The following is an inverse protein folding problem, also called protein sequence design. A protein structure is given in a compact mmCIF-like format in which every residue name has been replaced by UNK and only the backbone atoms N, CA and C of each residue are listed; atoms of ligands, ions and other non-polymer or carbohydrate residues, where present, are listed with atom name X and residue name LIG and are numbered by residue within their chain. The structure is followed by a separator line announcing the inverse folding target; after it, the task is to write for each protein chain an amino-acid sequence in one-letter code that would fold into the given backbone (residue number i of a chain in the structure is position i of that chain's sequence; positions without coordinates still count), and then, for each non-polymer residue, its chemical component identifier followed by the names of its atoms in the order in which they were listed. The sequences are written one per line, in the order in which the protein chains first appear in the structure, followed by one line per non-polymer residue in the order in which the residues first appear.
data_IF_462417287823
#
_entry.id   IF_462417287823
#
_cell.length_a   1.000
_cell.length_b   1.000
_cell.length_c   1.000
_cell.angle_alpha   90.00
_cell.angle_beta   90.00
_cell.angle_gamma   90.00
#
_symmetry.space_group_name_H-M   'P 1'
#
loop_
_entity.id
_entity.type
_entity.pdbx_description
1 polymer ?
#
# COMPACT_ATOMS: atom_id res chain seq x y z
N UNK A 1 -10.16 -8.98 -14.81
CA UNK A 1 -10.97 -8.98 -13.52
C UNK A 1 -10.26 -7.70 -12.81
N UNK A 2 -10.96 -6.62 -12.00
CA UNK A 2 -10.90 -5.61 -11.09
C UNK A 2 -11.53 -6.30 -9.86
N UNK A 3 -10.34 -6.19 -8.94
CA UNK A 3 -10.46 -5.96 -7.22
C UNK A 3 -10.28 -4.77 -6.49
N UNK A 4 -12.33 -4.10 -6.02
CA UNK A 4 -11.57 -2.52 -5.78
C UNK A 4 -11.14 -2.20 -3.78
N UNK A 5 -10.66 -1.39 -4.01
CA UNK A 5 -9.74 -1.06 -2.54
C UNK A 5 -10.77 -1.02 -1.35
N UNK A 6 -12.11 -1.71 -1.23
CA UNK A 6 -12.74 -1.94 -0.08
C UNK A 6 -13.08 -2.97 0.38
N UNK A 7 -12.48 -4.08 -0.38
CA UNK A 7 -12.20 -5.71 -0.40
C UNK A 7 -11.06 -5.53 0.34
N UNK A 8 -10.85 -5.24 1.27
CA UNK A 8 -9.26 -5.15 2.17
C UNK A 8 -9.14 -6.39 3.78
N UNK A 9 -8.15 -7.12 3.88
CA UNK A 9 -8.11 -7.92 4.75
C UNK A 9 -6.38 -6.81 5.89
N UNK A 10 -6.43 -7.13 6.74
CA UNK A 10 -5.19 -6.81 7.71
C UNK A 10 -4.15 -7.71 8.43
N UNK A 11 -5.02 -8.75 7.51
CA UNK A 11 -4.35 -10.30 8.02
C UNK A 11 -4.10 -11.51 7.19
N UNK A 12 -3.09 -11.92 6.71
CA UNK A 12 -3.11 -13.35 6.23
C UNK A 12 -3.89 -14.18 7.11
N UNK A 13 -4.97 -15.32 6.43
CA UNK A 13 -4.94 -16.25 6.73
C UNK A 13 -6.25 -17.24 5.89
N UNK A 14 -5.85 -18.29 6.31
CA UNK A 14 -6.39 -19.29 5.27
C UNK A 14 -8.01 -19.46 5.40
N UNK A 15 -8.33 -18.69 6.59
CA UNK A 15 -10.18 -19.24 6.99
C UNK A 15 -10.89 -17.66 6.07
N UNK A 16 -10.18 -16.59 5.69
CA UNK A 16 -10.87 -15.98 4.73
C UNK A 16 -11.07 -16.25 3.64
N UNK A 17 -12.65 -15.46 3.23
CA UNK A 17 -13.19 -16.29 1.95
C UNK A 17 -12.94 -14.96 0.95
N UNK A 18 -12.41 -15.62 -0.46
CA UNK A 18 -12.09 -15.11 -1.36
C UNK A 18 -13.22 -14.36 -1.60
N UNK A 19 -12.42 -12.89 -1.67
CA UNK A 19 -13.37 -11.72 -2.73
C UNK A 19 -13.91 -11.92 -4.25
N UNK A 20 -12.64 -12.78 -4.67
CA UNK A 20 -12.66 -13.03 -6.35
C UNK A 20 -11.89 -14.34 -6.80
N UNK A 21 -12.39 -14.89 -7.89
CA UNK A 21 -11.58 -16.10 -8.37
C UNK A 21 -11.05 -15.69 -9.76
N UNK A 22 -9.61 -16.32 -10.16
CA UNK A 22 -9.24 -15.93 -11.08
C UNK A 22 -8.41 -17.49 -11.43
N UNK A 23 -7.70 -17.85 -12.96
CA UNK A 23 -7.20 -19.12 -13.32
C UNK A 23 -5.52 -18.53 -13.88
N UNK A 24 -4.82 -19.71 -13.33
CA UNK A 24 -3.13 -19.42 -14.17
C UNK A 24 -3.82 -18.06 -15.55
N UNK A 25 -2.65 -17.40 -15.53
CA UNK A 25 -2.69 -16.39 -16.76
C UNK A 25 -3.40 -15.50 -16.62
N UNK A 26 -4.88 -15.18 -15.53
CA UNK A 26 -5.58 -14.09 -15.70
C UNK A 26 -4.35 -12.53 -15.22
N UNK A 27 -5.30 -11.51 -16.24
CA UNK A 27 -4.86 -10.20 -15.64
C UNK A 27 -6.27 -10.24 -14.48
N UNK A 28 -5.35 -9.55 -13.47
CA UNK A 28 -5.97 -8.95 -12.41
C UNK A 28 -5.54 -7.53 -11.99
N UNK A 29 -6.63 -6.32 -11.81
CA UNK A 29 -5.89 -5.21 -11.34
C UNK A 29 -6.67 -5.19 -9.59
N UNK A 30 -5.40 -4.85 -8.81
CA UNK A 30 -6.36 -4.53 -7.38
C UNK A 30 -5.82 -2.68 -7.74
N UNK A 31 -6.75 -2.82 -6.83
CA UNK A 31 -7.17 -1.18 -6.19
C UNK A 31 -6.75 -1.24 -4.72
N UNK A 32 -5.43 -0.54 -3.91
CA UNK A 32 -4.94 -0.08 -2.92
C UNK A 32 -5.51 0.96 -2.42
N UNK A 33 -5.41 0.91 -0.99
CA UNK A 33 -5.13 1.94 0.16
C UNK A 33 -3.59 1.54 0.01
N UNK A 34 -3.70 3.13 0.95
CA UNK A 34 -1.86 2.91 1.76
C UNK A 34 -1.99 3.03 2.66
N UNK A 35 -0.47 2.69 3.37
CA UNK A 35 -0.51 1.66 4.51
C UNK A 35 -1.12 2.30 5.57
N UNK A 36 -1.82 3.34 5.87
CA UNK A 36 -2.56 3.53 6.76
C UNK A 36 -4.02 3.48 6.12
N UNK A 37 -4.50 2.95 5.38
CA UNK A 37 -5.88 3.17 5.03
C UNK A 37 -6.65 4.37 4.41
N UNK A 38 -5.57 5.06 3.80
CA UNK A 38 -6.29 6.27 2.92
C UNK A 38 -6.35 6.79 4.37
N UNK A 39 -6.37 7.38 5.55
CA UNK A 39 -6.33 8.07 7.08
C UNK A 39 -5.33 9.65 6.82
N UNK A 40 -4.53 9.23 6.34
CA UNK A 40 -3.77 10.99 5.56
C UNK A 40 -4.38 11.11 4.57
N UNK A 41 -4.21 12.51 4.59
CA UNK A 41 -4.78 13.09 3.49
C UNK A 41 -3.95 14.71 3.17
N UNK A 42 -4.14 15.30 2.02
CA UNK A 42 -3.69 16.80 2.11
C UNK A 42 -4.43 17.61 2.99
N UNK A 43 -5.69 17.25 3.65
CA UNK A 43 -6.41 18.06 4.32
C UNK A 43 -6.24 17.53 5.61
N UNK A 44 -5.83 15.75 6.29
CA UNK A 44 -5.04 16.08 7.31
C UNK A 44 -4.09 14.88 7.10
N UNK A 45 -3.20 16.38 6.86
CA UNK A 45 -1.66 15.62 7.05
C UNK A 45 -1.04 14.97 8.40
N UNK A 46 -1.56 14.36 9.69
CA UNK A 46 -1.41 13.99 10.64
C UNK A 46 -2.06 12.86 11.48
N UNK A 47 -1.18 12.27 12.23
CA UNK A 47 -1.58 11.11 13.08
C UNK A 47 -2.46 11.07 14.02
N UNK A 48 -2.81 12.13 14.47
CA UNK A 48 -3.77 12.44 15.54
C UNK A 48 -4.87 11.42 15.74
N UNK A 49 -5.56 11.53 14.16
CA UNK A 49 -7.01 10.83 14.34
C UNK A 49 -6.75 9.47 13.32
N UNK A 50 -5.24 8.55 13.51
CA UNK A 50 -5.17 8.04 12.60
C UNK A 50 -5.58 6.35 13.67
N UNK A 51 -6.44 5.62 13.02
CA UNK A 51 -6.83 4.04 13.94
C UNK A 51 -5.43 3.22 13.13
N UNK A 52 -4.87 3.02 13.77
CA UNK A 52 -4.15 2.34 13.68
C UNK A 52 -4.00 0.84 13.77
N UNK A 53 -5.63 0.25 13.80
CA UNK A 53 -5.84 -1.15 13.95
C UNK A 53 -6.24 -1.57 12.18
N UNK A 54 -6.29 -0.34 11.61
CA UNK A 54 -6.38 -0.23 10.24
C UNK A 54 -5.17 -0.28 9.53
N UNK A 55 -3.90 -0.59 9.71
CA UNK A 55 -2.64 -0.38 9.37
C UNK A 55 -2.60 -1.48 8.62
N UNK A 56 -1.70 -1.05 7.55
CA UNK A 56 -1.58 -2.20 5.96
C UNK A 56 -2.04 -2.97 5.53
N UNK A 57 -3.47 -2.35 5.04
CA UNK A 57 -5.05 -2.88 4.21
C UNK A 57 -4.18 -3.46 3.15
N UNK A 58 -4.36 -5.00 2.52
CA UNK A 58 -4.07 -5.95 1.72
C UNK A 58 -5.35 -5.85 0.73
N UNK A 59 -5.78 -5.70 -0.45
CA UNK A 59 -6.82 -5.81 -1.09
C UNK A 59 -6.69 -7.50 -1.54
N UNK A 60 -7.90 -8.19 -1.44
CA UNK A 60 -7.95 -9.46 -1.72
C UNK A 60 -9.21 -10.47 -0.69
N UNK A 61 -8.65 -11.52 -0.42
CA UNK A 61 -8.21 -12.40 -1.32
C UNK A 61 -8.58 -12.50 -2.29
N UNK A 62 -7.39 -13.12 -3.74
CA UNK A 62 -7.95 -13.60 -5.04
C UNK A 62 -7.53 -15.32 -4.31
N UNK A 63 -8.60 -16.22 -5.27
CA UNK A 63 -8.34 -17.50 -5.33
C UNK A 63 -8.32 -17.76 -6.46
N UNK A 64 -7.12 -18.79 -6.49
CA UNK A 64 -6.30 -19.43 -7.93
C UNK A 64 -6.71 -20.26 -8.25
N UNK A 65 -7.63 -20.59 -8.95
CA UNK A 65 -8.33 -22.04 -9.69
C UNK A 65 -7.33 -22.66 -9.58
N UNK A 66 -6.80 -24.26 -9.01
CA UNK A 66 -6.18 -25.27 -9.57
C UNK A 66 -4.92 -24.89 -8.79
N UNK A 67 -5.01 -24.03 -8.13
CA UNK A 67 -3.09 -24.08 -7.34
C UNK A 67 -3.57 -24.49 -5.63
N UNK A 68 -2.51 -25.44 -5.80
CA UNK A 68 -2.50 -26.55 -4.38
C UNK A 68 -1.20 -26.00 -3.63
N UNK A 69 -1.36 -26.94 -1.96
CA UNK A 69 -0.55 -26.69 -1.29
C UNK A 69 1.44 -27.11 -1.72
N UNK A 70 1.98 -26.30 -1.88
CA UNK A 70 3.06 -27.09 -2.40
C UNK A 70 3.66 -26.52 -4.24
N UNK A 71 2.39 -25.46 -4.38
CA UNK A 71 2.68 -25.20 -5.50
C UNK A 71 3.62 -23.49 -5.34
N UNK A 72 4.45 -23.33 -6.57
CA UNK A 72 4.44 -21.58 -6.68
C UNK A 72 3.44 -20.02 -7.47
N UNK A 73 3.22 -19.92 -6.94
CA UNK A 73 2.39 -18.61 -7.38
C UNK A 73 3.30 -17.88 -7.90
N UNK A 74 3.52 -17.44 -9.51
CA UNK A 74 4.48 -16.36 -10.32
C UNK A 74 3.39 -15.47 -10.71
N UNK A 75 3.70 -13.75 -10.13
CA UNK A 75 3.12 -12.67 -10.35
C UNK A 75 4.01 -12.09 -11.42
N UNK A 76 3.24 -11.77 -12.38
CA UNK A 76 4.45 -10.51 -13.43
C UNK A 76 3.46 -9.39 -12.93
N UNK A 77 4.14 -8.08 -12.66
CA UNK A 77 3.47 -7.01 -11.98
C UNK A 77 3.32 -6.18 -13.29
N UNK A 78 2.71 -6.27 -14.27
CA UNK A 78 2.38 -5.55 -15.73
C UNK A 78 2.24 -4.10 -15.29
N UNK A 79 1.74 -3.57 -14.46
CA UNK A 79 1.74 -1.86 -14.27
C UNK A 79 1.10 -1.45 -13.04
N UNK A 80 2.05 -0.45 -12.45
CA UNK A 80 1.80 -0.16 -11.30
C UNK A 80 0.86 1.63 -11.43
N UNK A 81 -0.31 1.97 -11.11
CA UNK A 81 -0.43 3.36 -11.04
C UNK A 81 -0.75 4.12 -10.21
N UNK A 82 0.26 5.21 -9.80
CA UNK A 82 -0.23 5.72 -8.68
C UNK A 82 -1.09 7.01 -8.28
N UNK A 83 -1.55 7.24 -7.44
CA UNK A 83 -2.27 8.75 -7.24
C UNK A 83 -1.15 9.60 -7.18
N UNK A 84 -2.07 11.25 -7.06
CA UNK A 84 -1.54 12.28 -7.19
C UNK A 84 -0.59 12.79 -6.19
N UNK A 85 -0.22 12.16 -5.49
CA UNK A 85 0.48 12.31 -3.75
C UNK A 85 0.72 11.63 -3.29
N UNK A 86 1.72 10.64 -2.20
CA UNK A 86 2.02 9.89 -1.50
C UNK A 86 1.74 11.01 0.18
N UNK A 87 2.45 10.16 1.21
CA UNK A 87 2.90 10.55 2.45
C UNK A 87 4.72 9.80 2.68
N UNK A 88 4.76 10.87 3.93
CA UNK A 88 6.18 9.80 4.50
C UNK A 88 6.03 10.41 5.99
N UNK A 89 6.32 10.02 6.91
CA UNK A 89 5.93 9.96 8.30
C UNK A 89 7.58 9.71 9.09
N UNK A 90 7.94 11.15 10.15
CA UNK A 90 9.34 10.06 11.04
C UNK A 90 8.70 10.16 12.40
N UNK A 91 8.73 9.27 13.38
CA UNK A 91 8.52 9.52 15.00
C UNK A 91 9.67 8.56 15.81
N UNK A 92 9.36 9.21 17.41
CA UNK A 92 10.05 8.94 18.02
C UNK A 92 10.16 7.46 17.84
N UNK A 93 11.68 6.55 18.30
CA UNK A 93 11.55 5.65 18.85
C UNK A 93 11.09 4.42 17.33
N UNK A 94 11.10 5.21 16.10
CA UNK A 94 11.07 4.23 14.59
C UNK A 94 12.20 4.26 13.98
N UNK A 95 11.92 2.63 13.26
CA UNK A 95 12.86 2.84 12.03
C UNK A 95 14.83 2.73 12.69
N UNK A 96 15.74 3.00 11.77
CA UNK A 96 17.52 3.00 12.17
C UNK A 96 17.30 4.81 12.86
N UNK A 97 16.92 5.41 12.90
CA UNK A 97 17.23 6.91 13.61
C UNK A 97 16.35 6.86 15.10
N UNK A 98 15.90 4.95 15.47
CA UNK A 98 14.86 5.49 16.63
C UNK A 98 15.33 6.09 17.88
N UNK A 99 16.97 6.21 17.85
CA UNK A 99 17.96 6.93 19.00
C UNK A 99 17.88 8.20 19.01
N UNK A 100 17.70 9.35 17.75
CA UNK A 100 17.70 10.61 17.53
C UNK A 100 16.47 11.01 18.13
N UNK A 101 17.13 12.34 18.54
CA UNK A 101 15.66 13.48 19.25
C UNK A 101 15.27 13.89 17.71
N UNK A 102 13.72 13.22 17.82
CA UNK A 102 12.90 13.02 16.63
C UNK A 102 11.91 13.40 16.70
N UNK A 103 11.16 14.69 16.83
CA UNK A 103 9.62 15.55 16.63
C UNK A 103 8.70 14.53 15.88
N UNK A 104 7.69 13.91 16.05
CA UNK A 104 6.50 13.38 15.12
C UNK A 104 6.73 14.11 13.80
N UNK A 105 6.18 13.75 12.79
CA UNK A 105 6.04 14.86 11.21
C UNK A 105 5.75 13.63 10.32
N UNK A 106 4.67 14.10 9.62
CA UNK A 106 3.97 13.62 8.72
C UNK A 106 4.16 14.91 7.45
N UNK A 107 4.90 14.40 6.34
CA UNK A 107 4.81 15.42 5.11
C UNK A 107 3.72 14.65 4.00
N UNK A 108 3.08 15.57 3.40
CA UNK A 108 2.93 15.26 2.00
C UNK A 108 3.74 15.59 1.11
N UNK A 109 3.66 14.44 0.11
CA UNK A 109 4.77 14.46 -1.22
C UNK A 109 3.91 14.40 -2.51
N UNK A 110 3.71 15.58 -3.67
CA UNK A 110 3.24 15.76 -4.11
C UNK A 110 3.83 14.85 -5.64
N UNK A 111 3.00 14.18 -6.14
CA UNK A 111 3.75 13.29 -7.38
C UNK A 111 3.31 13.74 -8.71
N UNK A 112 3.89 14.02 -9.81
CA UNK A 112 4.11 14.40 -10.96
C UNK A 112 4.61 14.06 -11.67
N UNK A 113 4.68 13.95 -12.98
CA UNK A 113 5.73 13.91 -14.22
C UNK A 113 6.60 12.96 -13.66
N UNK A 114 6.29 11.91 -13.46
CA UNK A 114 7.26 10.49 -12.85
C UNK A 114 8.07 11.09 -11.94
N UNK A 115 7.83 11.98 -11.08
CA UNK A 115 8.71 12.47 -9.66
C UNK A 115 8.13 12.51 -8.77
N UNK A 116 8.59 12.38 -8.03
CA UNK A 116 7.99 13.20 -6.12
C UNK A 116 8.91 14.45 -5.50
N UNK A 117 8.15 15.06 -5.44
CA UNK A 117 8.15 16.50 -4.93
C UNK A 117 8.50 16.18 -3.70
N UNK A 118 9.77 16.23 -3.38
CA UNK A 118 10.57 16.63 -1.78
C UNK A 118 11.09 18.25 -1.25
N UNK A 119 9.99 18.79 -1.11
CA UNK A 119 10.61 20.45 -0.89
C UNK A 119 11.07 20.88 -2.61
N UNK A 120 12.33 21.65 -2.61
CA UNK A 120 13.24 21.75 -3.68
C UNK A 120 13.82 20.14 -4.66
N UNK A 121 13.76 19.29 -4.24
CA UNK A 121 14.47 18.28 -4.36
C UNK A 121 13.02 17.01 -5.46
N UNK A 122 13.63 17.05 -6.66
CA UNK A 122 12.74 16.08 -7.73
C UNK A 122 13.23 14.88 -7.38
N UNK A 123 12.49 13.50 -7.01
CA UNK A 123 13.22 12.57 -6.87
C UNK A 123 12.45 11.57 -7.68
N UNK A 124 13.21 10.62 -9.20
CA UNK A 124 12.03 10.11 -9.78
C UNK A 124 11.69 8.80 -9.19
N UNK A 125 10.26 8.46 -9.51
CA UNK A 125 9.04 7.73 -9.37
C UNK A 125 9.88 5.90 -9.61
N UNK A 126 9.61 5.52 -8.91
CA UNK A 126 10.03 4.09 -8.56
C UNK A 126 9.10 3.14 -8.36
N UNK A 127 7.75 2.94 -8.70
CA UNK A 127 6.91 2.22 -8.06
C UNK A 127 7.24 0.88 -7.71
N UNK A 128 6.72 0.66 -6.64
CA UNK A 128 7.24 -0.80 -5.80
C UNK A 128 5.73 -1.38 -4.85
N UNK A 129 5.37 -3.06 -4.64
CA UNK A 129 4.52 -3.45 -3.84
C UNK A 129 5.29 -3.75 -2.27
N UNK A 130 5.01 -2.60 -1.56
CA UNK A 130 5.37 -3.25 -0.34
C UNK A 130 5.12 -4.92 0.56
#
# INVERSE_FOLDING_TARGET
MRIPRTEVIYKFSNKLKPVAFAKTGDRVIFETRDALSDQISRSSPTLDSVDLSKRNPATGPLFIEGAEAGDTLVVEILKIKLRDYGWMRVYPGGGILHDKDIRHKVKIVELSNDVAMFNDLEIPLNPMVG
#
